data_IF_390294806002
#
_entry.id   IF_390294806002
#
_cell.length_a   1.000
_cell.length_b   1.000
_cell.length_c   1.000
_cell.angle_alpha   90.00
_cell.angle_beta   90.00
_cell.angle_gamma   90.00
#
_symmetry.space_group_name_H-M   'P 1'
#
loop_
_entity.id
_entity.type
_entity.pdbx_description
1 polymer ?
#
# COMPACT_ATOMS: atom_id res chain seq x y z
N UNK A 1 -6.53 0.79 -19.26
CA UNK A 1 -6.62 -0.95 -19.24
C UNK A 1 -6.01 -1.04 -17.90
N UNK A 2 -6.59 -0.92 -16.94
CA UNK A 2 -6.21 -0.66 -15.56
C UNK A 2 -5.95 -2.21 -14.93
N UNK A 3 -4.76 -2.82 -14.32
CA UNK A 3 -4.61 -3.68 -13.92
C UNK A 3 -5.07 -4.52 -12.45
N UNK A 4 -5.77 -5.23 -12.05
CA UNK A 4 -6.44 -5.61 -11.22
C UNK A 4 -5.68 -6.91 -10.36
N UNK A 5 -5.64 -6.83 -9.19
CA UNK A 5 -4.38 -7.52 -8.33
C UNK A 5 -5.28 -7.93 -7.64
N UNK A 6 -5.73 -9.52 -6.86
CA UNK A 6 -6.02 -9.54 -6.18
C UNK A 6 -5.57 -10.73 -5.34
N UNK A 7 -4.36 -10.80 -5.10
CA UNK A 7 -3.48 -11.63 -4.75
C UNK A 7 -2.09 -11.08 -4.11
N UNK A 8 -1.58 -11.36 -3.03
CA UNK A 8 -0.16 -11.30 -2.88
C UNK A 8 1.14 -11.48 -3.80
N UNK A 9 1.04 -12.22 -4.16
CA UNK A 9 1.88 -12.93 -5.21
C UNK A 9 2.06 -12.16 -6.14
N UNK A 10 0.77 -11.75 -7.10
CA UNK A 10 0.68 -10.91 -8.21
C UNK A 10 0.99 -9.42 -7.35
N UNK A 11 0.79 -8.86 -6.50
CA UNK A 11 1.33 -7.58 -6.06
C UNK A 11 2.81 -7.55 -6.12
N UNK A 12 3.25 -8.55 -5.65
CA UNK A 12 5.07 -8.78 -5.75
C UNK A 12 5.57 -8.37 -6.68
N UNK A 13 5.05 -9.77 -7.96
CA UNK A 13 5.44 -9.87 -9.04
C UNK A 13 5.40 -8.41 -9.98
N UNK A 14 4.11 -7.99 -9.70
CA UNK A 14 3.77 -6.46 -10.61
C UNK A 14 4.85 -5.01 -9.63
N UNK A 15 5.01 -4.87 -8.51
CA UNK A 15 6.10 -4.61 -7.92
C UNK A 15 7.25 -4.73 -8.47
N UNK A 16 8.02 -5.87 -8.79
CA UNK A 16 9.12 -6.01 -9.35
C UNK A 16 10.25 -5.68 -8.80
N UNK A 17 11.57 -5.38 -9.27
CA UNK A 17 12.96 -5.44 -8.57
C UNK A 17 13.17 -3.61 -8.22
N UNK A 18 12.21 -2.67 -8.80
CA UNK A 18 11.96 -1.44 -8.83
C UNK A 18 11.12 -1.37 -7.59
N UNK A 19 10.27 -1.96 -7.22
CA UNK A 19 8.69 -1.79 -6.05
C UNK A 19 8.23 -0.44 -6.56
N UNK A 20 7.65 -0.90 -8.02
CA UNK A 20 7.35 0.31 -8.04
C UNK A 20 5.74 -0.23 -8.75
N UNK A 21 4.45 0.45 -8.44
CA UNK A 21 3.14 0.09 -9.20
C UNK A 21 2.29 1.15 -9.84
N UNK A 22 1.93 1.14 -10.41
CA UNK A 22 1.52 2.27 -11.30
C UNK A 22 0.14 1.99 -11.90
N UNK A 23 -0.54 2.85 -11.68
CA UNK A 23 -2.09 2.74 -12.57
C UNK A 23 -2.70 1.63 -12.24
N UNK A 24 -3.02 0.76 -11.16
CA UNK A 24 -3.39 -0.61 -10.57
C UNK A 24 -4.45 -0.82 -9.77
N UNK A 25 -5.14 -1.26 -9.68
CA UNK A 25 -6.14 -1.72 -8.68
C UNK A 25 -5.68 -2.94 -7.85
N UNK A 26 -5.57 -2.81 -6.40
CA UNK A 26 -5.41 -3.92 -5.48
C UNK A 26 -6.47 -4.29 -4.50
N UNK A 27 -7.16 -5.81 -4.78
CA UNK A 27 -8.30 -5.64 -3.96
C UNK A 27 -8.57 -6.72 -3.15
N UNK A 28 -8.87 -6.21 -1.94
CA UNK A 28 -8.31 -7.99 -0.75
C UNK A 28 -7.26 -8.56 -0.10
N UNK A 29 -6.24 -8.04 -1.10
CA UNK A 29 -5.00 -8.48 -0.64
C UNK A 29 -4.44 -8.23 0.84
N UNK A 30 -3.97 -9.41 1.56
CA UNK A 30 -3.45 -9.35 3.04
C UNK A 30 -1.61 -9.49 2.55
N UNK A 31 -0.86 -8.78 3.15
CA UNK A 31 -0.08 -8.56 3.10
C UNK A 31 1.02 -8.90 4.41
N UNK A 32 1.84 -9.77 4.80
CA UNK A 32 2.34 -9.93 6.39
C UNK A 32 3.94 -10.02 6.60
N UNK A 33 4.35 -8.78 6.72
CA UNK A 33 6.35 -8.84 6.53
C UNK A 33 6.90 -8.69 6.18
N UNK A 34 6.21 -8.07 4.45
CA UNK A 34 6.78 -7.53 3.85
C UNK A 34 7.80 -6.64 3.81
N UNK A 35 8.88 -6.72 2.76
CA UNK A 35 9.80 -5.61 3.02
C UNK A 35 9.23 -4.68 1.52
N UNK A 36 8.26 -3.96 1.44
CA UNK A 36 7.85 -2.75 1.18
C UNK A 36 9.08 -1.32 1.03
N UNK A 37 9.97 -1.48 1.83
CA UNK A 37 10.69 -0.27 1.74
C UNK A 37 11.00 0.53 0.52
N UNK A 38 10.91 2.10 0.43
CA UNK A 38 11.03 2.68 -0.50
C UNK A 38 10.08 2.34 -1.82
N UNK A 39 9.03 1.76 -1.54
CA UNK A 39 7.91 1.09 -2.62
C UNK A 39 7.51 2.40 -2.90
N UNK A 40 6.99 2.33 -4.26
CA UNK A 40 6.81 3.70 -5.00
C UNK A 40 4.81 3.59 -5.28
N UNK A 41 3.96 3.82 -4.61
CA UNK A 41 2.49 3.59 -5.39
C UNK A 41 2.10 4.72 -5.56
N UNK A 42 2.08 5.06 -7.44
CA UNK A 42 1.20 6.15 -8.17
C UNK A 42 0.14 5.79 -8.83
N UNK A 43 -0.85 6.64 -8.81
CA UNK A 43 -2.37 7.05 -9.12
C UNK A 43 -2.83 4.90 -9.01
N UNK A 44 -2.79 4.07 -7.55
CA UNK A 44 -2.60 2.81 -7.23
C UNK A 44 -4.21 3.29 -6.21
N UNK A 45 -5.15 2.34 -6.57
CA UNK A 45 -6.30 2.01 -5.69
C UNK A 45 -6.20 0.65 -5.23
N UNK A 46 -6.05 0.82 -3.80
CA UNK A 46 -5.83 0.30 -2.90
C UNK A 46 -7.43 -0.27 -1.93
N UNK A 47 -8.19 -1.06 -2.47
CA UNK A 47 -9.44 -1.44 -1.52
C UNK A 47 -9.85 -2.88 -1.06
N UNK A 48 -9.82 -3.07 0.66
CA UNK A 48 -10.04 -3.78 1.53
C UNK A 48 -8.29 -4.48 1.83
N UNK A 49 -7.04 -3.48 1.22
CA UNK A 49 -5.73 -4.20 1.56
C UNK A 49 -5.09 -4.60 3.12
N UNK A 50 -4.84 -5.01 3.35
CA UNK A 50 -4.00 -5.38 4.55
C UNK A 50 -2.81 -5.41 4.89
N UNK A 51 -2.23 -4.43 5.55
CA UNK A 51 -0.45 -4.84 5.70
C UNK A 51 -0.67 -4.45 7.00
N UNK A 52 0.53 -5.70 7.70
CA UNK A 52 0.60 -6.61 8.47
C UNK A 52 2.35 -6.99 9.27
N UNK A 53 2.91 -5.88 9.82
CA UNK A 53 4.39 -6.02 10.01
C UNK A 53 4.97 -5.98 9.01
N UNK A 54 4.49 -5.28 8.00
CA UNK A 54 5.27 -4.48 6.91
C UNK A 54 5.70 -3.73 6.85
N UNK A 55 7.32 -3.80 6.39
CA UNK A 55 8.29 -2.40 6.33
C UNK A 55 8.13 -1.23 5.39
N UNK A 56 6.99 -0.33 5.45
CA UNK A 56 6.97 0.68 4.27
C UNK A 56 7.54 1.89 4.64
N UNK A 57 9.12 1.78 5.28
CA UNK A 57 9.72 3.15 5.47
C UNK A 57 10.70 3.29 4.07
N UNK A 58 10.03 4.71 3.59
CA UNK A 58 10.63 5.84 2.85
C UNK A 58 9.84 5.49 1.62
N UNK A 59 8.68 4.49 2.06
CA UNK A 59 7.60 4.48 0.68
C UNK A 59 6.76 5.80 0.31
N UNK A 60 6.41 6.04 -0.96
CA UNK A 60 5.43 6.91 -1.64
C UNK A 60 4.34 6.30 -1.72
N UNK A 61 3.21 7.21 -1.31
CA UNK A 61 1.79 7.00 -2.05
C UNK A 61 1.34 8.30 -2.54
N UNK A 62 1.05 8.49 -4.01
CA UNK A 62 0.81 9.70 -4.80
C UNK A 62 -0.44 9.61 -5.35
N UNK A 63 -1.42 9.74 -5.33
CA UNK A 63 -2.58 10.39 -5.74
C UNK A 63 -3.44 8.58 -5.75
N UNK A 64 -2.88 7.38 -4.03
CA UNK A 64 -3.53 6.32 -4.29
C UNK A 64 -4.64 6.53 -3.23
N UNK A 65 -5.95 5.87 -3.75
CA UNK A 65 -7.18 5.99 -2.93
C UNK A 65 -7.17 4.73 -1.98
N UNK A 66 -6.98 4.77 -0.78
CA UNK A 66 -7.03 3.94 0.16
C UNK A 66 -7.89 4.07 0.67
N UNK A 67 -8.61 2.62 0.66
CA UNK A 67 -10.46 2.57 1.06
C UNK A 67 -10.63 0.54 1.77
N UNK A 68 -10.81 0.92 2.79
CA UNK A 68 -11.35 -0.15 3.90
C UNK A 68 -9.95 -0.93 4.02
N UNK A 69 -8.85 -0.23 3.84
CA UNK A 69 -7.67 -1.45 3.98
C UNK A 69 -7.40 -1.01 5.86
N UNK A 70 -6.03 -2.13 5.99
CA UNK A 70 -5.26 -1.06 7.13
C UNK A 70 -4.11 -1.57 7.52
N UNK A 71 -3.01 -0.92 8.40
CA UNK A 71 -2.24 -0.63 8.14
C UNK A 71 -1.59 -1.09 9.64
N UNK A 72 -0.95 -2.34 10.26
CA UNK A 72 -0.93 -2.68 11.48
C UNK A 72 0.11 -3.10 11.89
N UNK A 73 0.78 -2.46 12.89
CA UNK A 73 2.14 -2.86 12.91
C UNK A 73 3.14 -2.36 11.91
N UNK A 74 2.82 -1.97 10.82
CA UNK A 74 3.82 -1.91 10.34
C UNK A 74 5.02 -0.32 9.89
N UNK A 75 6.11 -0.37 9.52
CA UNK A 75 7.01 0.58 9.61
C UNK A 75 6.49 1.83 8.65
N UNK A 76 6.31 3.03 8.93
CA UNK A 76 5.97 3.78 8.44
C UNK A 76 7.57 5.49 8.57
N UNK A 77 8.18 5.20 8.56
CA UNK A 77 8.90 5.97 9.15
C UNK A 77 9.55 7.09 7.92
N UNK A 78 9.79 7.97 7.30
CA UNK A 78 9.81 8.52 6.61
C UNK A 78 8.60 8.55 5.08
N UNK A 79 7.76 7.76 5.26
CA UNK A 79 6.76 7.38 4.66
C UNK A 79 5.84 8.85 4.08
N UNK A 80 6.13 8.80 2.72
CA UNK A 80 4.71 9.85 2.74
C UNK A 80 3.26 9.49 1.84
N UNK A 81 2.72 9.92 2.36
CA UNK A 81 1.14 9.71 2.33
C UNK A 81 0.86 11.19 1.12
N UNK A 82 -0.23 10.90 0.24
CA UNK A 82 -0.87 12.24 -0.66
C UNK A 82 -1.47 12.15 0.72
N UNK A 83 -2.73 13.87 0.52
CA UNK A 83 -3.74 14.26 1.49
C UNK A 83 -4.99 13.18 0.53
N UNK A 84 -5.10 12.99 -0.09
CA UNK A 84 -6.07 12.08 -0.82
C UNK A 84 -6.31 10.38 0.05
N UNK A 85 -4.66 10.07 -0.01
CA UNK A 85 -5.34 8.89 0.36
C UNK A 85 -5.14 7.98 1.74
N UNK A 86 -5.13 9.53 3.15
CA UNK A 86 -6.15 8.98 4.12
C UNK A 86 -7.39 9.58 4.37
N UNK A 87 -8.10 9.98 3.33
CA UNK A 87 -9.70 10.45 3.57
C UNK A 87 -10.29 8.59 3.51
N UNK A 88 -9.51 7.74 3.11
CA UNK A 88 -10.52 6.41 3.26
C UNK A 88 -10.00 5.18 4.10
N UNK A 89 -9.10 6.14 4.87
CA UNK A 89 -8.26 4.60 5.61
C UNK A 89 -9.30 4.86 6.93
N UNK A 90 -9.76 3.60 7.27
CA UNK A 90 -10.54 4.02 8.56
C UNK A 90 -10.15 3.51 10.20
N UNK A 91 -9.80 4.62 9.97
CA UNK A 91 -9.16 4.78 11.66
C UNK A 91 -9.46 4.09 12.72
N UNK A 92 -8.90 3.04 12.85
CA UNK A 92 -8.63 2.37 14.21
C UNK A 92 -7.27 1.61 14.65
N UNK A 93 -6.57 1.63 13.63
CA UNK A 93 -4.40 0.74 13.67
C UNK A 93 -4.06 1.44 12.84
N UNK A 94 -4.21 2.91 12.47
CA UNK A 94 -3.15 3.63 11.37
C UNK A 94 -2.32 4.06 12.92
N UNK A 95 -1.06 3.43 12.90
CA UNK A 95 -0.23 3.65 14.26
C UNK A 95 0.89 4.38 13.26
N UNK A 96 0.24 5.63 13.42
CA UNK A 96 1.64 6.47 12.65
C UNK A 96 2.64 6.95 13.74
N UNK A 97 2.96 6.33 15.10
CA UNK A 97 3.85 6.44 16.24
C UNK A 97 5.41 6.27 15.22
#
# INVERSE_FOLDING_TARGET
>A
MTIVIESAEALQAALGPRKTLRAARVVGVALRGVDLSGARFERVELDGVRFRGCDLSDASFVDVGFRGGALSSCRLRGARFSRECLLGAVGSELDLT
#
